data_IF_339029964061
#
_entry.id   IF_339029964061
#
_cell.length_a   1.000
_cell.length_b   1.000
_cell.length_c   1.000
_cell.angle_alpha   90.00
_cell.angle_beta   90.00
_cell.angle_gamma   90.00
#
_symmetry.space_group_name_H-M   'P 1'
#
loop_
_entity.id
_entity.type
_entity.pdbx_description
1 polymer ?
#
# COMPACT_ATOMS: atom_id res chain seq x y z
N UNK A 1 0.63 5.27 20.82
CA UNK A 1 -0.29 5.16 19.69
C UNK A 1 -0.55 3.50 20.49
N UNK A 2 -1.83 2.71 20.93
CA UNK A 2 -1.92 1.48 20.96
C UNK A 2 -2.07 0.72 19.43
N UNK A 3 -1.45 -0.73 19.68
CA UNK A 3 -1.58 -0.80 17.83
C UNK A 3 -2.49 -1.81 18.16
N UNK A 4 -4.07 -1.45 17.73
CA UNK A 4 -4.98 -2.35 17.66
C UNK A 4 -5.04 -3.47 16.78
N UNK A 5 -3.76 -4.24 16.19
CA UNK A 5 -3.27 -5.44 16.56
C UNK A 5 -4.00 -6.42 16.87
N UNK A 6 -4.50 -6.41 18.10
CA UNK A 6 -5.69 -7.74 18.61
C UNK A 6 -7.00 -8.38 17.59
N UNK A 7 -6.58 -9.54 17.42
CA UNK A 7 -7.44 -10.46 16.94
C UNK A 7 -8.75 -10.09 17.75
N UNK A 8 -9.64 -9.17 17.36
CA UNK A 8 -10.78 -9.11 18.26
C UNK A 8 -11.28 -9.67 16.96
N UNK A 9 -12.04 -10.85 17.31
CA UNK A 9 -13.08 -11.20 16.85
C UNK A 9 -14.71 -9.89 16.59
N UNK A 10 -14.31 -9.63 15.59
CA UNK A 10 -15.34 -8.37 15.30
C UNK A 10 -16.83 -8.73 15.67
N UNK A 11 -17.19 -8.66 16.91
CA UNK A 11 -18.46 -9.15 17.51
C UNK A 11 -19.69 -8.06 16.76
N UNK A 12 -20.26 -9.72 16.00
CA UNK A 12 -21.49 -8.60 15.01
C UNK A 12 -22.82 -8.79 15.70
N UNK A 13 -23.79 -7.37 16.06
CA UNK A 13 -24.53 -7.29 17.13
C UNK A 13 -25.42 -8.11 16.33
N UNK A 14 -26.88 -8.72 16.82
CA UNK A 14 -28.05 -8.92 16.63
C UNK A 14 -28.95 -8.60 15.82
N UNK A 15 -29.18 -7.51 15.27
CA UNK A 15 -29.46 -6.21 15.22
C UNK A 15 -29.60 -6.55 13.33
N UNK A 16 -29.07 -7.43 12.99
CA UNK A 16 -28.21 -7.96 11.32
C UNK A 16 -28.40 -9.50 10.84
N UNK A 17 -29.49 -10.02 11.81
CA UNK A 17 -30.10 -11.32 11.63
C UNK A 17 -30.45 -11.64 9.77
N UNK A 18 -30.78 -11.01 9.38
CA UNK A 18 -30.89 -11.21 7.84
C UNK A 18 -29.47 -10.74 6.64
N UNK A 19 -28.24 -10.96 7.20
CA UNK A 19 -27.17 -10.28 6.48
C UNK A 19 -26.10 -11.61 6.96
N UNK A 20 -25.80 -11.92 5.40
CA UNK A 20 -24.23 -12.68 5.75
C UNK A 20 -23.92 -12.15 6.02
N UNK A 21 -22.26 -13.08 6.57
CA UNK A 21 -21.32 -13.11 7.42
C UNK A 21 -20.53 -11.45 6.79
N UNK A 22 -20.03 -11.69 6.03
CA UNK A 22 -19.31 -11.03 5.07
C UNK A 22 -20.11 -9.38 5.21
N UNK A 23 -21.06 -8.99 5.34
CA UNK A 23 -21.78 -7.66 5.16
C UNK A 23 -22.10 -7.26 6.66
N UNK A 24 -22.22 -8.30 7.44
CA UNK A 24 -21.87 -8.10 8.64
C UNK A 24 -20.59 -7.53 9.57
N UNK A 25 -19.63 -7.95 8.94
CA UNK A 25 -18.23 -7.17 9.10
C UNK A 25 -18.03 -5.95 8.54
N UNK A 26 -18.57 -5.98 7.60
CA UNK A 26 -18.35 -4.75 6.66
C UNK A 26 -19.29 -3.54 7.17
N UNK A 27 -20.41 -3.92 8.05
CA UNK A 27 -20.97 -2.51 9.40
C UNK A 27 -20.05 -2.63 10.23
N UNK A 28 -19.67 -3.60 11.33
CA UNK A 28 -18.73 -3.64 12.23
C UNK A 28 -17.21 -2.90 11.52
N UNK A 29 -16.53 -2.96 10.53
CA UNK A 29 -15.41 -1.97 10.12
C UNK A 29 -15.73 -1.16 9.93
N UNK A 30 -16.92 -0.54 9.17
CA UNK A 30 -17.39 1.28 9.11
C UNK A 30 -17.90 1.56 10.65
N UNK A 31 -18.76 1.08 10.85
CA UNK A 31 -18.99 1.97 12.45
C UNK A 31 -18.24 2.09 13.50
N UNK A 32 -16.72 1.24 13.51
CA UNK A 32 -15.50 1.02 14.27
C UNK A 32 -14.26 2.18 13.45
N UNK A 33 -14.74 2.66 11.73
CA UNK A 33 -13.77 3.58 11.12
C UNK A 33 -12.70 2.52 10.92
N UNK A 34 -12.46 0.78 10.95
CA UNK A 34 -11.25 0.19 10.36
C UNK A 34 -11.11 0.84 9.21
N UNK A 35 -9.44 0.28 8.91
CA UNK A 35 -8.94 0.49 7.66
C UNK A 35 -8.80 -0.70 6.72
N UNK A 36 -9.45 -1.72 6.97
CA UNK A 36 -10.08 -2.96 6.77
C UNK A 36 -11.34 -2.68 5.48
N UNK A 37 -11.33 -3.97 4.48
CA UNK A 37 -12.51 -4.36 3.50
C UNK A 37 -12.32 -5.70 3.76
N UNK A 38 -14.52 -6.12 3.64
CA UNK A 38 -14.92 -7.35 4.06
C UNK A 38 -14.96 -7.82 3.02
N UNK A 39 -14.00 -8.93 2.29
CA UNK A 39 -14.66 -9.66 0.86
C UNK A 39 -14.89 -10.66 0.78
N UNK A 40 -16.31 -10.45 0.47
CA UNK A 40 -16.48 -12.04 0.09
C UNK A 40 -15.16 -13.80 -0.10
N UNK A 41 -15.36 -14.48 0.69
CA UNK A 41 -14.70 -15.59 -0.18
C UNK A 41 -14.89 -16.16 -1.45
N UNK A 42 -15.84 -16.67 -1.75
CA UNK A 42 -16.38 -16.65 -3.01
C UNK A 42 -15.85 -15.78 -4.36
N UNK A 43 -15.42 -14.51 -3.78
CA UNK A 43 -15.26 -13.63 -4.70
C UNK A 43 -13.14 -13.68 -4.49
N UNK A 44 -13.04 -13.98 -3.86
CA UNK A 44 -11.46 -14.38 -3.34
C UNK A 44 -10.99 -15.53 -3.79
N UNK A 45 -11.49 -16.74 -4.31
CA UNK A 45 -11.85 -17.66 -4.41
C UNK A 45 -12.08 -18.22 -6.36
N UNK A 46 -12.71 -17.01 -6.81
CA UNK A 46 -13.04 -16.66 -8.16
C UNK A 46 -12.10 -16.59 -8.53
N UNK A 47 -12.20 -17.35 -10.15
CA UNK A 47 -11.47 -17.85 -11.01
C UNK A 47 -11.47 -16.83 -12.73
N UNK A 48 -10.43 -15.92 -13.10
CA UNK A 48 -10.36 -15.65 -14.21
C UNK A 48 -11.30 -15.97 -15.76
N UNK A 49 -12.17 -15.73 -16.12
CA UNK A 49 -12.95 -16.59 -17.26
C UNK A 49 -11.77 -16.30 -18.76
N UNK A 50 -11.79 -14.74 -18.94
CA UNK A 50 -11.33 -13.92 -20.16
C UNK A 50 -10.72 -13.27 -19.51
N UNK A 51 -9.79 -12.56 -19.77
CA UNK A 51 -8.75 -11.26 -19.37
C UNK A 51 -8.53 -11.41 -17.86
N UNK A 52 -7.82 -10.27 -17.02
CA UNK A 52 -7.77 -10.32 -15.99
C UNK A 52 -8.31 -8.73 -15.16
N UNK A 53 -7.91 -8.35 -14.21
CA UNK A 53 -8.18 -6.76 -13.72
C UNK A 53 -6.53 -6.53 -13.84
N UNK A 54 -6.54 -5.39 -13.97
CA UNK A 54 -5.25 -4.61 -13.67
C UNK A 54 -4.98 -4.79 -11.77
N UNK A 55 -3.70 -4.20 -11.35
CA UNK A 55 -3.41 -4.24 -10.04
C UNK A 55 -4.38 -2.60 -9.87
N UNK A 56 -4.54 -1.92 -10.57
CA UNK A 56 -5.36 0.09 -10.13
C UNK A 56 -6.86 -0.84 -10.34
N UNK A 57 -7.40 -1.63 -11.11
CA UNK A 57 -8.62 -2.24 -11.00
C UNK A 57 -9.08 -3.27 -9.59
N UNK A 58 -8.44 -4.01 -8.98
CA UNK A 58 -8.47 -4.81 -8.19
C UNK A 58 -8.45 -3.67 -6.63
N UNK A 59 -7.93 -2.37 -6.86
CA UNK A 59 -7.63 -1.69 -5.52
C UNK A 59 -8.71 -0.67 -5.97
N UNK A 60 -9.25 0.06 -6.94
CA UNK A 60 -10.57 0.74 -7.13
C UNK A 60 -11.92 -0.19 -6.91
N UNK A 61 -11.78 -1.59 -6.97
CA UNK A 61 -12.80 -2.75 -6.51
C UNK A 61 -12.81 -2.83 -4.81
N UNK A 62 -11.76 -2.97 -4.39
CA UNK A 62 -11.78 -2.82 -2.76
C UNK A 62 -12.17 -1.24 -2.38
N UNK A 63 -11.76 -0.36 -2.41
CA UNK A 63 -12.10 0.94 -2.30
C UNK A 63 -13.73 0.99 -2.57
N UNK A 64 -14.31 0.65 -3.97
CA UNK A 64 -15.25 0.56 -3.98
C UNK A 64 -16.30 -0.39 -2.80
N UNK A 65 -16.18 -1.32 -2.44
CA UNK A 65 -16.20 -1.94 -1.52
C UNK A 65 -16.32 -1.60 -0.41
N UNK A 66 -15.21 -1.36 0.06
CA UNK A 66 -15.16 -0.24 1.73
C UNK A 66 -16.22 0.48 1.59
N UNK A 67 -16.30 1.59 0.46
CA UNK A 67 -17.25 2.70 0.68
C UNK A 67 -18.94 1.95 0.39
N UNK A 68 -18.95 1.27 -0.12
CA UNK A 68 -20.55 0.52 -0.49
C UNK A 68 -21.01 -0.13 1.27
N UNK A 69 -19.78 -0.75 1.47
CA UNK A 69 -20.02 -1.21 3.11
C UNK A 69 -20.79 -2.50 3.08
N UNK A 70 -21.57 -2.53 4.23
CA UNK A 70 -22.81 -3.50 4.61
C UNK A 70 -23.80 -2.96 3.50
N UNK A 71 -23.97 -2.18 3.06
CA UNK A 71 -24.95 -1.91 1.72
C UNK A 71 -24.81 -2.30 0.85
N UNK A 72 -23.47 -2.55 0.18
CA UNK A 72 -23.32 -3.49 -1.09
C UNK A 72 -23.93 -4.67 -1.63
N UNK A 73 -24.56 -4.93 -0.71
CA UNK A 73 -25.65 -6.03 -1.32
C UNK A 73 -27.19 -5.45 -1.42
N UNK A 74 -27.25 -4.09 -1.51
CA UNK A 74 -28.62 -3.65 -1.61
C UNK A 74 -28.75 -3.52 -3.20
N UNK A 75 -30.72 -3.89 -3.63
CA UNK A 75 -31.04 -3.48 -4.52
C UNK A 75 -31.36 -1.99 -5.11
N UNK A 76 -31.10 -1.94 -6.17
CA UNK A 76 -30.83 -0.72 -7.01
C UNK A 76 -30.41 0.75 -6.30
N UNK A 77 -29.31 0.30 -5.87
CA UNK A 77 -28.31 1.37 -5.01
C UNK A 77 -27.10 2.06 -5.50
N UNK A 78 -27.22 2.86 -6.21
CA UNK A 78 -25.78 3.92 -6.71
C UNK A 78 -25.10 4.29 -5.42
N UNK A 79 -23.96 4.13 -5.30
CA UNK A 79 -22.78 4.29 -4.55
C UNK A 79 -21.67 5.36 -5.40
N UNK A 80 -21.15 6.63 -4.59
CA UNK A 80 -20.41 7.47 -5.17
C UNK A 80 -19.21 7.37 -4.25
N UNK A 81 -17.81 6.92 -5.12
CA UNK A 81 -16.75 7.31 -4.80
C UNK A 81 -15.69 8.70 -5.54
N UNK A 82 -14.37 9.57 -4.65
CA UNK A 82 -14.39 10.61 -5.51
C UNK A 82 -13.47 10.15 -5.94
N UNK A 83 -12.80 11.00 -7.52
CA UNK A 83 -11.66 10.50 -8.24
C UNK A 83 -10.67 10.61 -7.33
N UNK A 84 -10.72 11.74 -6.70
CA UNK A 84 -8.98 11.75 -5.64
C UNK A 84 -9.12 9.92 -4.61
N UNK A 85 -10.15 9.37 -4.54
CA UNK A 85 -9.95 7.79 -3.58
C UNK A 85 -9.46 7.41 -4.77
N UNK A 86 -10.08 7.13 -5.22
CA UNK A 86 -9.75 5.88 -7.11
C UNK A 86 -8.22 6.17 -7.45
N UNK A 87 -7.41 7.48 -7.52
CA UNK A 87 -6.25 7.83 -8.33
C UNK A 87 -5.35 7.51 -6.89
N UNK A 88 -5.49 8.12 -5.24
CA UNK A 88 -4.50 7.53 -4.60
C UNK A 88 -3.22 8.65 -5.06
N UNK A 89 -2.30 8.11 -4.62
CA UNK A 89 -1.46 8.93 -4.58
C UNK A 89 -0.81 9.19 -6.38
N UNK A 90 -1.81 8.94 -7.41
CA UNK A 90 -1.12 9.30 -9.02
C UNK A 90 -1.37 10.85 -9.19
N UNK A 91 -0.89 11.40 -10.35
CA UNK A 91 -1.12 13.30 -9.96
C UNK A 91 -2.39 13.63 -11.16
N UNK A 92 -2.66 12.69 -12.10
CA UNK A 92 -3.93 12.58 -12.72
C UNK A 92 -5.19 11.55 -12.48
N UNK A 93 -6.43 12.17 -13.11
CA UNK A 93 -7.67 10.81 -13.08
C UNK A 93 -7.49 10.05 -14.70
N UNK A 94 -6.65 10.30 -15.52
CA UNK A 94 -5.95 9.46 -16.72
C UNK A 94 -6.47 8.23 -16.87
N UNK A 95 -6.14 7.31 -15.54
CA UNK A 95 -6.09 6.07 -15.16
C UNK A 95 -7.72 5.81 -14.96
N UNK A 96 -8.31 6.08 -14.29
CA UNK A 96 -9.69 6.35 -14.16
C UNK A 96 -10.81 5.41 -14.86
N UNK A 97 -11.01 5.91 -15.85
CA UNK A 97 -11.67 5.79 -17.31
C UNK A 97 -11.15 3.95 -17.55
N UNK A 98 -10.28 3.72 -17.62
CA UNK A 98 -9.95 2.39 -18.59
C UNK A 98 -9.98 1.48 -17.33
N UNK A 99 -9.58 1.75 -16.00
CA UNK A 99 -10.29 0.86 -14.79
C UNK A 99 -11.14 0.89 -14.62
N UNK A 100 -12.45 1.89 -14.74
CA UNK A 100 -13.50 1.76 -15.03
C UNK A 100 -14.53 0.79 -15.61
N UNK A 101 -13.63 0.77 -17.05
CA UNK A 101 -14.11 -0.03 -18.20
C UNK A 101 -13.35 -2.04 -17.89
N UNK A 102 -12.75 -1.73 -17.58
CA UNK A 102 -12.36 -2.86 -16.54
C UNK A 102 -12.75 -3.91 -16.24
N UNK A 103 -13.62 -3.28 -14.74
CA UNK A 103 -14.37 -3.79 -13.82
C UNK A 103 -15.91 -4.30 -14.53
N UNK A 104 -16.15 -2.84 -15.60
CA UNK A 104 -17.27 -2.97 -16.37
C UNK A 104 -17.72 -4.36 -17.04
N UNK A 105 -16.19 -5.12 -17.57
CA UNK A 105 -15.90 -5.58 -18.64
C UNK A 105 -15.53 -7.14 -17.70
N UNK A 106 -14.79 -7.26 -16.89
CA UNK A 106 -14.02 -8.53 -16.39
C UNK A 106 -15.64 -9.41 -15.78
N UNK A 107 -15.41 -10.55 -16.24
CA UNK A 107 -16.45 -11.97 -16.35
C UNK A 107 -15.19 -12.74 -14.63
N UNK A 108 -15.90 -13.07 -13.92
CA UNK A 108 -15.39 -13.79 -12.78
C UNK A 108 -16.04 -15.01 -12.73
N UNK A 109 -15.88 -16.14 -12.64
CA UNK A 109 -16.03 -17.51 -12.46
C UNK A 109 -16.00 -18.11 -10.81
N UNK A 110 -17.45 -17.90 -10.32
CA UNK A 110 -17.91 -18.82 -8.64
C UNK A 110 -18.21 -19.76 -8.90
N UNK A 111 -17.39 -20.74 -8.43
CA UNK A 111 -18.20 -21.98 -7.89
C UNK A 111 -19.36 -21.68 -6.75
N UNK A 112 -20.82 -22.14 -7.34
CA UNK A 112 -21.70 -22.17 -6.77
C UNK A 112 -22.57 -23.88 -7.22
N UNK A 113 -23.90 -23.94 -6.27
CA UNK A 113 -25.15 -25.11 -6.60
C UNK A 113 -26.36 -24.53 -7.58
N UNK A 114 -26.52 -25.36 -7.91
CA UNK A 114 -27.75 -24.61 -8.73
C UNK A 114 -28.82 -24.72 -8.07
N UNK A 115 -30.19 -24.45 -7.96
CA UNK A 115 -31.36 -24.42 -7.52
C UNK A 115 -31.59 -26.06 -7.30
N UNK A 116 -31.84 -26.92 -8.08
CA UNK A 116 -31.28 -28.27 -8.23
C UNK A 116 -30.33 -28.95 -7.03
N UNK A 117 -29.89 -28.45 -6.62
CA UNK A 117 -28.62 -29.13 -5.72
C UNK A 117 -27.21 -29.62 -6.39
N UNK A 118 -27.00 -29.21 -7.82
CA UNK A 118 -25.72 -29.89 -8.74
C UNK A 118 -24.98 -28.45 -8.26
N UNK A 119 -23.91 -29.26 -8.19
CA UNK A 119 -22.89 -27.88 -8.24
C UNK A 119 -23.07 -27.28 -10.00
N UNK A 120 -21.59 -25.92 -9.99
CA UNK A 120 -22.03 -25.17 -11.20
C UNK A 120 -20.95 -24.55 -10.89
N UNK A 121 -20.72 -23.33 -12.39
CA UNK A 121 -19.81 -22.28 -12.12
C UNK A 121 -20.71 -21.32 -12.38
N UNK A 122 -20.96 -20.29 -12.11
CA UNK A 122 -21.64 -19.25 -12.01
C UNK A 122 -20.52 -18.02 -12.91
N UNK A 123 -20.76 -17.51 -13.90
CA UNK A 123 -20.08 -16.47 -14.35
C UNK A 123 -20.80 -15.14 -14.46
N UNK A 124 -20.02 -14.13 -14.01
CA UNK A 124 -20.82 -12.89 -13.79
C UNK A 124 -19.52 -11.49 -13.69
N UNK A 125 -20.09 -10.92 -13.95
CA UNK A 125 -20.00 -9.31 -14.09
C UNK A 125 -19.74 -8.57 -12.63
N UNK A 126 -18.92 -7.99 -12.28
CA UNK A 126 -18.19 -7.15 -10.89
C UNK A 126 -19.49 -5.40 -10.78
N UNK A 127 -19.48 -4.91 -11.84
CA UNK A 127 -20.49 -3.87 -11.89
C UNK A 127 -21.33 -4.06 -12.86
N UNK A 128 -22.70 -3.09 -12.49
CA UNK A 128 -23.41 -3.40 -13.68
C UNK A 128 -23.49 -1.74 -14.39
N UNK A 129 -22.97 -0.79 -13.87
CA UNK A 129 -23.18 0.88 -14.27
C UNK A 129 -21.92 1.65 -13.75
N UNK A 130 -21.44 2.59 -14.12
CA UNK A 130 -20.09 3.26 -13.77
C UNK A 130 -20.73 4.88 -14.30
N UNK A 131 -20.91 5.68 -13.73
CA UNK A 131 -21.34 7.42 -14.37
C UNK A 131 -19.77 8.10 -13.43
N UNK A 132 -19.10 8.57 -14.82
CA UNK A 132 -17.91 9.18 -14.46
C UNK A 132 -18.35 10.80 -14.61
N UNK A 133 -17.83 11.95 -13.74
CA UNK A 133 -18.30 12.75 -14.04
C UNK A 133 -16.70 13.64 -14.79
N UNK A 134 -16.93 14.88 -15.74
CA UNK A 134 -16.28 15.05 -16.30
C UNK A 134 -14.95 15.79 -15.59
N UNK A 135 -15.68 16.66 -14.55
CA UNK A 135 -14.84 17.97 -13.95
C UNK A 135 -13.62 17.39 -14.01
N UNK A 136 -12.62 18.75 -13.63
CA UNK A 136 -11.61 18.14 -13.01
C UNK A 136 -11.42 19.80 -11.84
N UNK A 137 -12.17 20.01 -10.91
CA UNK A 137 -12.58 20.66 -10.16
C UNK A 137 -11.61 19.96 -9.19
N UNK A 138 -11.24 18.60 -8.72
CA UNK A 138 -10.46 18.02 -7.46
C UNK A 138 -11.82 17.29 -6.74
N UNK A 139 -13.26 17.54 -6.97
CA UNK A 139 -14.25 17.35 -6.37
C UNK A 139 -14.96 16.13 -7.02
N UNK A 140 -14.69 15.95 -8.28
CA UNK A 140 -15.28 15.22 -9.56
C UNK A 140 -15.07 13.75 -8.82
N UNK A 141 -16.40 12.91 -9.06
CA UNK A 141 -16.75 11.98 -8.59
C UNK A 141 -17.19 11.34 -9.49
N UNK A 142 -17.31 9.21 -9.24
CA UNK A 142 -17.25 8.21 -9.69
C UNK A 142 -18.75 7.56 -9.04
N UNK A 143 -19.79 7.78 -9.67
CA UNK A 143 -20.96 7.03 -9.72
C UNK A 143 -20.71 5.55 -9.92
N UNK A 144 -20.93 4.79 -9.27
CA UNK A 144 -21.14 2.87 -9.65
C UNK A 144 -22.49 2.14 -8.86
N UNK A 145 -22.64 1.22 -9.52
CA UNK A 145 -23.29 0.49 -9.07
C UNK A 145 -22.59 -1.54 -9.08
N UNK A 146 -23.14 -2.13 -8.02
CA UNK A 146 -22.56 -3.69 -8.29
C UNK A 146 -23.52 -4.02 -9.15
N UNK A 147 -23.02 -5.35 -10.20
CA UNK A 147 -24.49 -5.97 -10.47
C UNK A 147 -24.70 -6.47 -9.70
N UNK A 148 -26.38 -7.11 -9.97
CA UNK A 148 -26.74 -8.00 -9.63
C UNK A 148 -26.63 -9.87 -8.88
N UNK A 149 -25.88 -10.03 -9.58
CA UNK A 149 -24.79 -11.34 -9.55
C UNK A 149 -24.07 -10.75 -8.52
N UNK A 150 -23.08 -9.73 -8.70
CA UNK A 150 -22.38 -9.87 -7.61
C UNK A 150 -22.98 -9.45 -6.15
N UNK A 151 -24.01 -9.01 -6.34
CA UNK A 151 -25.01 -8.54 -4.62
C UNK A 151 -25.51 -9.55 -3.86
N UNK A 152 -26.05 -10.64 -5.25
CA UNK A 152 -26.45 -12.49 -4.29
C UNK A 152 -25.34 -12.78 -3.88
N UNK A 153 -23.98 -12.77 -4.57
CA UNK A 153 -22.85 -13.11 -3.84
C UNK A 153 -22.70 -12.64 -2.40
N UNK A 154 -22.62 -11.35 -2.26
CA UNK A 154 -22.22 -10.64 -0.59
C UNK A 154 -23.63 -10.76 0.06
N UNK A 155 -24.94 -10.96 -0.62
CA UNK A 155 -25.50 -10.67 0.37
C UNK A 155 -25.60 -12.52 1.22
N UNK A 156 -25.22 -13.26 0.47
CA UNK A 156 -25.56 -14.81 0.97
C UNK A 156 -23.93 -15.14 1.58
N UNK A 157 -22.72 -14.55 1.92
CA UNK A 157 -21.35 -15.16 1.57
C UNK A 157 -21.28 -14.81 3.49
N UNK A 158 -21.03 -16.18 3.85
CA UNK A 158 -21.06 -16.41 5.34
C UNK A 158 -19.56 -16.56 5.97
N UNK A 159 -18.16 -16.39 4.46
CA UNK A 159 -17.16 -16.51 5.05
C UNK A 159 -16.12 -15.27 4.16
N UNK A 160 -15.21 -14.80 4.76
CA UNK A 160 -14.87 -13.43 3.84
C UNK A 160 -13.26 -13.69 3.80
N UNK A 161 -12.95 -13.07 3.63
CA UNK A 161 -11.09 -12.06 3.73
C UNK A 161 -11.11 -10.58 4.51
N UNK A 162 -10.90 -10.73 5.25
CA UNK A 162 -10.20 -9.12 6.65
C UNK A 162 -9.28 -8.68 5.48
N UNK A 163 -9.29 -7.77 4.50
CA UNK A 163 -8.13 -7.38 3.84
C UNK A 163 -8.19 -6.17 4.21
N UNK A 164 -6.21 -5.79 5.00
CA UNK A 164 -6.30 -4.68 5.48
C UNK A 164 -5.93 -3.60 4.11
N UNK A 165 -6.56 -2.37 3.60
CA UNK A 165 -6.35 -1.50 2.68
C UNK A 165 -5.35 -0.71 2.68
N UNK A 166 -4.43 -0.70 3.55
CA UNK A 166 -2.84 0.38 3.19
C UNK A 166 -2.37 -0.87 3.12
N UNK A 167 -2.16 -2.06 3.50
CA UNK A 167 -1.35 -3.37 2.30
C UNK A 167 -1.69 -3.62 0.99
N UNK A 168 -2.88 -3.81 0.92
CA UNK A 168 -3.52 -3.71 -0.23
C UNK A 168 -2.88 -2.45 -1.28
N UNK A 169 -3.58 -1.31 -0.82
CA UNK A 169 -2.74 -0.02 -1.67
C UNK A 169 -1.44 0.03 -1.65
N UNK A 170 -1.08 -0.53 -1.06
CA UNK A 170 0.69 -0.61 -0.97
C UNK A 170 1.37 -1.74 -1.91
N UNK A 171 0.89 -2.59 -1.86
CA UNK A 171 1.42 -3.71 -3.03
C UNK A 171 0.89 -3.35 -4.49
N UNK A 172 1.91 -3.39 -5.60
CA UNK A 172 2.13 -2.97 -6.30
C UNK A 172 1.87 -4.07 -7.85
N UNK A 173 2.14 -5.65 -7.85
CA UNK A 173 1.48 -6.58 -8.19
C UNK A 173 0.23 -6.83 -8.53
N UNK A 174 -0.40 -7.14 -9.61
CA UNK A 174 -1.46 -7.54 -9.23
C UNK A 174 -1.69 -9.19 -8.68
N UNK A 175 -0.61 -9.93 -9.00
CA UNK A 175 -0.75 -11.27 -8.56
C UNK A 175 -0.74 -11.10 -6.61
N UNK A 176 0.57 -10.22 -6.71
CA UNK A 176 0.79 -10.27 -4.95
C UNK A 176 -1.03 -10.00 -4.29
N UNK A 177 -1.75 -9.13 -4.79
CA UNK A 177 -3.18 -8.53 -4.59
C UNK A 177 -4.07 -9.68 -3.92
N UNK A 178 -4.27 -10.65 -5.44
CA UNK A 178 -5.17 -11.97 -5.03
C UNK A 178 -4.08 -12.85 -4.18
N UNK A 179 -3.27 -13.17 -4.27
CA UNK A 179 -2.37 -14.12 -3.11
C UNK A 179 -2.80 -13.82 -1.81
N UNK A 180 -2.35 -12.43 -1.36
CA UNK A 180 -2.68 -11.26 -0.37
C UNK A 180 -4.12 -11.58 0.01
N UNK A 181 -5.14 -11.14 -0.75
CA UNK A 181 -6.89 -11.52 -0.80
C UNK A 181 -6.80 -13.54 -0.19
N UNK A 182 -5.99 -14.53 -0.61
CA UNK A 182 -6.33 -15.52 -0.63
C UNK A 182 -5.74 -15.61 1.03
N UNK A 183 -4.67 -15.46 1.30
CA UNK A 183 -4.24 -15.19 2.65
C UNK A 183 -4.71 -14.71 3.54
N UNK A 184 -5.56 -13.19 3.40
CA UNK A 184 -6.62 -12.72 4.27
C UNK A 184 -7.63 -13.85 4.83
N UNK A 185 -8.17 -14.49 3.56
CA UNK A 185 -9.30 -15.28 3.68
C UNK A 185 -9.16 -16.98 4.75
N UNK A 186 -7.53 -17.15 4.72
CA UNK A 186 -7.16 -18.07 5.53
C UNK A 186 -6.59 -18.07 6.60
N UNK A 187 -5.79 -17.37 6.71
CA UNK A 187 -5.02 -16.63 7.82
C UNK A 187 -5.68 -17.54 9.16
N UNK A 188 -7.03 -16.86 9.61
CA UNK A 188 -7.69 -17.06 10.66
C UNK A 188 -8.04 -18.89 10.55
N UNK A 189 -7.88 -19.50 9.85
CA UNK A 189 -8.21 -20.37 10.25
C UNK A 189 -7.23 -21.39 10.54
N UNK A 190 -8.02 -22.90 10.72
CA UNK A 190 -7.16 -23.85 11.62
C UNK A 190 -6.08 -24.61 10.37
N UNK A 191 -6.46 -24.45 9.58
CA UNK A 191 -5.86 -25.28 8.51
C UNK A 191 -5.57 -24.12 6.99
N UNK A 192 -4.11 -23.48 7.53
CA UNK A 192 -3.76 -22.35 6.94
C UNK A 192 -2.66 -22.60 5.44
N UNK A 193 -3.51 -24.18 4.86
CA UNK A 193 -2.40 -24.44 3.63
C UNK A 193 -3.45 -24.34 2.48
N UNK A 194 -3.20 -24.44 1.50
CA UNK A 194 -3.96 -23.99 0.39
C UNK A 194 -3.16 -24.86 -1.15
N UNK A 195 -3.61 -26.01 -1.16
CA UNK A 195 -3.28 -26.92 -2.31
C UNK A 195 -4.37 -26.63 -3.64
N UNK A 196 -3.58 -26.35 -4.60
CA UNK A 196 -4.02 -26.08 -6.19
C UNK A 196 -3.42 -26.67 -7.36
N UNK A 197 -3.64 -27.37 -8.34
CA UNK A 197 -2.79 -27.60 -9.61
C UNK A 197 -2.40 -26.05 -10.45
N UNK A 198 -1.27 -26.24 -10.76
CA UNK A 198 -0.49 -24.73 -11.70
C UNK A 198 -1.66 -24.09 -12.05
N UNK A 199 -3.02 -24.84 -13.11
CA UNK A 199 -3.74 -24.36 -14.14
C UNK A 199 -4.64 -23.22 -13.22
N UNK A 200 -4.93 -24.23 -12.40
CA UNK A 200 -5.99 -23.62 -11.66
C UNK A 200 -5.67 -22.30 -10.55
N UNK A 201 -4.37 -22.37 -9.89
CA UNK A 201 -3.69 -21.29 -9.40
C UNK A 201 -3.29 -19.87 -10.72
N UNK A 202 -3.43 -20.55 -12.07
CA UNK A 202 -3.05 -19.38 -13.11
C UNK A 202 -4.28 -18.34 -13.22
N UNK A 203 -4.94 -19.48 -13.45
CA UNK A 203 -6.38 -18.78 -13.42
C UNK A 203 -7.21 -18.11 -12.25
N UNK A 204 -6.78 -18.19 -11.21
CA UNK A 204 -7.29 -17.48 -9.65
C UNK A 204 -6.23 -15.88 -9.91
N UNK A 205 -5.42 -16.09 -10.12
CA UNK A 205 -4.32 -14.71 -10.40
C UNK A 205 -4.56 -14.23 -11.32
N UNK A 206 -5.30 -14.66 -12.72
CA UNK A 206 -5.75 -13.91 -13.89
C UNK A 206 -4.01 -13.76 -14.90
N UNK A 207 -3.46 -14.93 -14.82
CA UNK A 207 -2.07 -14.85 -15.53
C UNK A 207 -2.96 -15.05 -17.35
N UNK A 208 -2.68 -13.83 -18.11
CA UNK A 208 -2.82 -14.45 -19.23
C UNK A 208 -2.69 -15.92 -19.84
N UNK A 209 -3.17 -16.15 -20.75
CA UNK A 209 -3.01 -17.69 -21.44
C UNK A 209 -1.16 -17.15 -22.61
N UNK A 210 -0.42 -18.33 -22.14
CA UNK A 210 0.65 -17.98 -22.60
C UNK A 210 1.87 -17.30 -22.41
N UNK A 211 1.49 -16.50 -21.54
CA UNK A 211 2.17 -16.35 -20.45
C UNK A 211 3.18 -16.94 -19.38
N UNK A 212 4.41 -16.63 -19.06
CA UNK A 212 5.23 -17.49 -18.44
C UNK A 212 5.29 -19.05 -18.51
N UNK A 213 5.65 -19.27 -20.12
CA UNK A 213 5.60 -20.48 -20.84
C UNK A 213 5.67 -21.67 -19.72
N UNK A 214 6.62 -21.80 -19.18
CA UNK A 214 7.09 -22.98 -18.00
C UNK A 214 6.88 -22.42 -16.58
N UNK A 215 6.60 -23.55 -15.47
CA UNK A 215 6.75 -23.17 -14.32
C UNK A 215 7.85 -22.30 -13.63
N UNK A 216 9.17 -22.57 -14.28
CA UNK A 216 10.12 -21.47 -13.80
C UNK A 216 10.50 -20.22 -13.83
N UNK A 217 9.45 -19.83 -15.07
CA UNK A 217 9.02 -18.29 -15.17
C UNK A 217 8.01 -17.78 -14.64
N UNK A 218 7.01 -18.68 -14.29
CA UNK A 218 5.90 -18.00 -13.39
C UNK A 218 6.50 -18.04 -11.80
N UNK A 219 6.93 -19.30 -11.22
CA UNK A 219 7.74 -19.03 -10.17
C UNK A 219 8.55 -18.05 -9.73
N UNK A 220 9.54 -17.53 -11.04
CA UNK A 220 10.21 -16.49 -10.39
C UNK A 220 9.30 -15.10 -10.76
N UNK A 221 8.57 -14.99 -11.43
CA UNK A 221 8.32 -13.79 -12.14
C UNK A 221 6.75 -13.51 -11.65
N UNK A 222 6.14 -14.36 -11.05
CA UNK A 222 4.94 -14.71 -10.09
C UNK A 222 5.09 -14.59 -8.82
N UNK A 223 5.34 -16.43 -8.65
CA UNK A 223 5.06 -16.21 -7.30
C UNK A 223 6.34 -16.05 -6.15
N UNK A 224 7.82 -15.80 -6.61
CA UNK A 224 8.70 -14.99 -5.54
C UNK A 224 8.84 -13.75 -5.68
N UNK A 225 7.94 -12.89 -6.81
CA UNK A 225 7.86 -11.36 -6.67
C UNK A 225 6.17 -11.14 -5.53
N UNK A 226 5.75 -11.91 -5.74
CA UNK A 226 4.40 -11.99 -4.91
C UNK A 226 4.79 -12.49 -3.64
N UNK A 227 5.32 -13.24 -3.11
CA UNK A 227 5.86 -13.78 -1.66
C UNK A 227 6.70 -12.36 -1.58
N UNK A 228 7.60 -12.61 -1.80
CA UNK A 228 8.54 -10.93 -1.48
C UNK A 228 7.63 -9.51 -1.00
N UNK A 229 6.73 -9.39 -1.83
CA UNK A 229 6.04 -8.12 -1.30
C UNK A 229 4.98 -8.52 0.07
N UNK A 230 4.23 -9.55 -0.37
CA UNK A 230 3.68 -10.23 1.15
C UNK A 230 4.51 -9.57 2.26
N UNK A 231 5.48 -10.84 2.41
CA UNK A 231 6.17 -11.37 3.26
C UNK A 231 6.98 -9.30 4.41
N UNK A 232 7.18 -8.24 2.92
CA UNK A 232 7.63 -7.47 3.12
C UNK A 232 6.27 -6.29 4.09
N UNK A 233 5.27 -6.55 3.56
CA UNK A 233 4.14 -5.29 3.95
C UNK A 233 2.67 -6.22 4.57
N UNK A 234 2.55 -7.75 4.73
CA UNK A 234 1.84 -8.22 5.50
C UNK A 234 1.98 -8.55 6.70
N UNK A 235 0.67 -9.10 7.76
CA UNK A 235 1.04 -9.35 9.36
C UNK A 235 1.31 -11.27 9.12
N UNK A 236 1.65 -11.18 7.89
CA UNK A 236 1.41 -13.43 7.77
C UNK A 236 2.92 -12.75 6.78
N UNK A 237 3.66 -14.31 6.10
CA UNK A 237 4.02 -14.31 5.57
C UNK A 237 3.68 -15.59 4.62
N UNK A 238 3.97 -15.64 3.18
CA UNK A 238 3.73 -16.89 2.41
C UNK A 238 4.81 -17.69 1.47
N UNK A 239 4.91 -19.26 2.20
CA UNK A 239 5.71 -20.00 1.62
C UNK A 239 4.62 -21.34 0.85
N UNK A 240 5.88 -21.50 -0.30
CA UNK A 240 4.85 -22.49 -1.31
C UNK A 240 5.84 -23.92 -1.34
N UNK A 241 5.08 -25.21 -1.19
CA UNK A 241 5.83 -26.55 -2.07
C UNK A 241 5.19 -26.66 -3.79
N UNK A 242 6.56 -27.11 -3.90
CA UNK A 242 6.27 -27.59 -5.24
C UNK A 242 5.86 -29.30 -5.36
N UNK A 243 4.48 -30.02 -5.73
CA UNK A 243 3.93 -31.11 -5.84
C UNK A 243 4.67 -31.46 -7.16
N UNK A 244 5.26 -32.72 -7.28
CA UNK A 244 5.56 -33.07 -8.83
C UNK A 244 4.94 -34.23 -9.10
N UNK A 245 4.58 -34.36 -10.31
CA UNK A 245 3.98 -35.54 -11.00
C UNK A 245 4.87 -36.96 -11.44
N UNK A 246 4.74 -38.13 -11.70
CA UNK A 246 5.50 -38.85 -12.36
C UNK A 246 5.78 -39.05 -13.74
N UNK A 247 5.21 -38.10 -14.24
CA UNK A 247 5.69 -37.93 -15.53
C UNK A 247 7.25 -37.48 -16.15
N UNK A 248 7.36 -38.04 -17.25
CA UNK A 248 8.75 -37.69 -17.69
C UNK A 248 9.12 -36.53 -17.09
N UNK A 249 10.39 -35.89 -16.80
CA UNK A 249 10.75 -34.78 -16.32
C UNK A 249 10.30 -34.26 -14.82
N UNK A 250 9.46 -35.04 -14.71
CA UNK A 250 8.79 -34.84 -13.27
C UNK A 250 8.14 -33.11 -13.33
N UNK A 251 7.70 -33.19 -13.98
CA UNK A 251 6.89 -31.75 -13.82
C UNK A 251 6.18 -31.17 -12.73
N UNK A 252 5.81 -30.47 -11.98
CA UNK A 252 5.10 -29.10 -11.22
C UNK A 252 3.85 -29.22 -11.62
N UNK A 253 3.10 -30.44 -11.05
CA UNK A 253 1.42 -30.31 -11.34
C UNK A 253 0.64 -29.25 -10.30
N UNK A 254 1.06 -28.91 -8.94
CA UNK A 254 0.53 -28.47 -8.27
C UNK A 254 1.59 -27.93 -7.10
N UNK A 255 0.76 -26.93 -6.42
CA UNK A 255 1.56 -26.12 -5.42
C UNK A 255 0.53 -26.22 -4.47
N UNK A 256 1.17 -25.92 -2.84
CA UNK A 256 0.66 -26.52 -1.74
C UNK A 256 1.30 -24.78 -0.79
N UNK A 257 0.40 -23.74 -0.91
CA UNK A 257 0.82 -22.43 -0.53
C UNK A 257 0.50 -22.25 1.56
N UNK A 258 1.52 -22.06 1.71
CA UNK A 258 1.54 -22.10 3.09
C UNK A 258 1.22 -20.63 3.53
N UNK A 259 0.53 -19.85 4.57
CA UNK A 259 -0.01 -18.95 4.95
C UNK A 259 0.64 -19.36 6.28
N UNK A 260 1.25 -18.08 7.11
CA UNK A 260 1.67 -18.09 8.63
C UNK A 260 1.88 -16.47 9.02
N UNK A 261 1.36 -16.14 10.44
CA UNK A 261 1.49 -15.45 10.69
C UNK A 261 2.84 -15.02 11.63
N UNK A 262 3.01 -13.64 11.20
CA UNK A 262 4.36 -13.03 11.73
C UNK A 262 4.05 -13.20 13.12
N UNK A 263 5.28 -12.74 13.94
CA UNK A 263 5.22 -12.86 15.81
C UNK A 263 4.85 -11.68 15.76
N UNK A 264 5.07 -10.89 16.92
CA UNK A 264 4.73 -9.24 17.51
C UNK A 264 5.51 -8.41 16.80
N UNK A 265 6.89 -8.80 17.05
CA UNK A 265 8.18 -7.75 16.50
C UNK A 265 8.15 -7.97 14.89
N UNK A 266 7.86 -9.22 14.22
CA UNK A 266 7.64 -8.53 12.89
C UNK A 266 6.68 -7.66 12.24
N UNK A 267 5.27 -8.04 13.12
CA UNK A 267 4.54 -7.41 13.27
C UNK A 267 4.41 -6.01 12.72
N UNK A 268 5.25 -5.82 13.91
CA UNK A 268 5.78 -3.62 14.39
C UNK A 268 6.12 -3.46 12.53
N UNK A 269 7.75 -4.84 12.76
CA UNK A 269 8.60 -4.24 11.40
C UNK A 269 7.90 -3.87 10.18
N UNK A 270 6.99 -4.92 10.29
CA UNK A 270 6.27 -4.55 8.88
C UNK A 270 5.16 -3.27 9.01
N UNK A 271 4.65 -2.85 9.85
CA UNK A 271 3.87 -1.85 10.27
C UNK A 271 4.51 -0.51 9.75
N UNK A 272 5.67 -0.34 10.59
CA UNK A 272 6.57 0.52 9.90
C UNK A 272 7.09 0.44 8.64
N UNK A 273 7.00 -0.69 7.91
CA UNK A 273 7.54 -1.03 6.82
C UNK A 273 6.59 -0.13 5.86
N UNK A 274 5.34 -0.62 6.20
CA UNK A 274 3.86 -0.24 5.23
C UNK A 274 4.46 1.38 5.14
N UNK A 275 4.17 2.21 6.37
CA UNK A 275 4.72 3.54 6.33
C UNK A 275 5.81 4.55 5.65
N UNK A 276 6.56 3.28 4.91
CA UNK A 276 8.03 3.98 4.89
C UNK A 276 7.82 3.85 2.94
N UNK A 277 8.92 4.97 2.51
CA UNK A 277 8.99 5.53 1.11
C UNK A 277 8.28 4.15 0.28
N UNK A 278 7.65 4.24 -0.75
CA UNK A 278 7.84 3.08 -1.39
C UNK A 278 8.79 3.04 -2.63
N UNK A 279 10.00 3.82 -2.77
CA UNK A 279 11.01 3.63 -3.55
C UNK A 279 11.92 3.24 -2.53
N UNK A 280 11.82 3.41 -1.32
CA UNK A 280 12.73 2.57 -0.24
C UNK A 280 12.32 0.84 0.02
N UNK A 281 10.74 1.09 -0.46
CA UNK A 281 10.53 -0.36 -0.10
C UNK A 281 11.12 -1.30 -1.39
N UNK A 282 10.69 -1.03 -2.13
CA UNK A 282 11.18 -1.13 -3.63
C UNK A 282 12.52 -1.78 -2.84
N UNK A 283 13.50 -0.59 -3.06
CA UNK A 283 15.18 -1.23 -3.18
C UNK A 283 15.30 -1.93 -1.89
N UNK A 284 14.90 -2.42 -0.91
CA UNK A 284 14.97 -3.06 0.45
C UNK A 284 14.73 -4.12 0.18
N UNK A 285 13.69 -4.64 -0.48
CA UNK A 285 13.53 -5.76 -1.34
C UNK A 285 14.07 -6.39 -2.57
N UNK A 286 14.53 -5.12 -3.52
CA UNK A 286 15.72 -6.09 -4.30
C UNK A 286 16.66 -5.76 -3.83
N UNK A 287 17.41 -6.04 -2.46
CA UNK A 287 18.69 -6.04 -1.67
C UNK A 287 19.63 -5.02 -2.62
N UNK A 288 18.79 -3.74 -3.16
CA UNK A 288 19.60 -2.82 -3.80
C UNK A 288 19.85 -1.86 -2.60
N UNK A 289 19.96 -1.77 -1.16
CA UNK A 289 20.24 -1.01 -0.06
C UNK A 289 21.60 -1.36 0.38
N UNK A 290 22.19 -0.41 0.01
CA UNK A 290 23.47 -0.59 0.97
C UNK A 290 23.71 -0.91 2.58
N UNK A 291 24.08 -1.59 3.14
CA UNK A 291 24.20 -1.62 4.35
C UNK A 291 24.64 -0.49 5.00
N UNK A 292 23.70 0.59 5.29
CA UNK A 292 24.52 1.41 6.44
C UNK A 292 24.58 0.93 7.71
N UNK A 293 25.98 0.41 7.22
CA UNK A 293 26.44 -0.16 9.08
C UNK A 293 26.03 0.96 9.57
N UNK A 294 25.18 0.91 11.15
CA UNK A 294 25.26 1.83 12.16
C UNK A 294 26.04 2.28 13.06
N UNK A 295 26.42 3.64 11.67
CA UNK A 295 26.84 4.77 12.48
C UNK A 295 25.95 5.48 13.05
N UNK A 296 26.03 5.73 14.46
CA UNK A 296 25.17 6.03 15.94
C UNK A 296 24.70 7.52 14.81
N UNK A 297 23.21 7.29 15.02
CA UNK A 297 22.11 8.91 14.35
C UNK A 297 23.30 10.04 15.00
N UNK A 298 24.28 10.51 14.44
CA UNK A 298 24.63 11.76 13.84
C UNK A 298 23.76 12.19 12.77
N UNK A 299 22.68 13.24 13.64
CA UNK A 299 21.95 13.96 12.72
C UNK A 299 22.65 14.55 11.40
N UNK A 300 22.38 14.23 10.01
CA UNK A 300 22.62 14.94 8.70
C UNK A 300 22.63 16.12 9.19
N UNK A 301 24.24 16.70 9.84
CA UNK A 301 24.33 18.06 9.54
C UNK A 301 25.22 17.65 8.51
N UNK A 302 25.11 17.69 7.35
CA UNK A 302 25.89 17.80 6.38
C UNK A 302 26.65 19.32 6.89
N UNK A 303 28.05 19.01 6.83
CA UNK A 303 29.08 20.16 8.00
C UNK A 303 29.74 20.58 6.21
N UNK A 304 28.35 21.60 5.85
CA UNK A 304 28.42 22.59 4.97
C UNK A 304 29.62 23.55 5.48
N UNK A 305 30.59 24.31 4.18
CA UNK A 305 31.91 25.28 4.88
C UNK A 305 30.31 26.29 4.83
N UNK A 306 31.06 27.84 5.52
CA UNK A 306 30.49 29.07 5.29
C UNK A 306 29.99 29.58 4.27
N UNK A 307 28.79 30.10 4.03
CA UNK A 307 27.98 30.21 2.96
C UNK A 307 29.24 31.42 2.33
N UNK A 308 29.65 31.33 1.02
CA UNK A 308 30.19 32.48 0.02
C UNK A 308 29.17 33.41 -0.28
N UNK A 309 28.09 33.05 -0.32
CA UNK A 309 26.97 34.31 -1.21
C UNK A 309 26.40 34.70 -0.17
N UNK A 310 25.25 35.74 -0.79
CA UNK A 310 24.65 36.55 0.36
C UNK A 310 23.67 35.42 1.60
N UNK A 311 23.79 35.85 2.59
CA UNK A 311 22.56 35.38 3.94
C UNK A 311 21.11 35.18 3.77
N UNK A 312 20.96 36.05 2.44
CA UNK A 312 19.40 36.61 1.93
C UNK A 312 18.67 35.27 1.86
N UNK A 313 19.59 34.25 1.14
CA UNK A 313 18.95 33.18 0.57
C UNK A 313 20.26 31.66 1.22
N UNK A 314 20.63 31.91 2.44
CA UNK A 314 21.53 30.94 2.70
C UNK A 314 20.02 29.65 3.04
N UNK A 315 20.53 28.41 3.14
CA UNK A 315 19.42 27.23 3.38
C UNK A 315 20.20 26.87 4.97
N UNK A 316 20.92 27.45 5.35
CA UNK A 316 21.59 27.22 6.50
C UNK A 316 20.85 27.88 7.98
N UNK A 317 19.49 26.84 8.51
CA UNK A 317 19.05 27.85 9.49
C UNK A 317 19.79 28.77 10.64
N UNK A 318 20.67 27.64 11.25
CA UNK A 318 21.49 27.77 12.25
C UNK A 318 22.52 29.13 12.09
N UNK A 319 23.05 29.52 11.15
CA UNK A 319 23.77 30.19 10.87
C UNK A 319 22.70 32.14 10.81
N UNK A 320 21.96 31.59 10.59
CA UNK A 320 20.53 32.61 10.36
C UNK A 320 20.09 32.69 11.84
N UNK A 321 19.72 32.42 12.39
CA UNK A 321 19.41 31.98 14.12
C UNK A 321 20.61 32.93 14.63
N UNK A 322 21.90 32.33 14.29
CA UNK A 322 23.38 32.94 15.12
C UNK A 322 22.99 34.42 14.94
N UNK A 323 22.89 35.14 13.89
CA UNK A 323 23.25 36.15 13.08
C UNK A 323 21.93 36.94 13.68
N UNK A 324 20.53 36.54 13.84
CA UNK A 324 19.45 37.08 14.48
C UNK A 324 20.02 37.65 16.30
N UNK A 325 20.10 36.60 16.96
CA UNK A 325 19.98 36.23 17.54
C UNK A 325 21.37 37.35 18.57
N UNK A 326 22.58 37.44 17.92
CA UNK A 326 23.68 37.96 18.07
C UNK A 326 24.55 39.11 17.30
N UNK A 327 23.74 39.39 16.09
CA UNK A 327 24.30 40.23 15.13
C UNK A 327 23.65 41.95 15.51
N UNK A 328 22.86 42.04 16.45
CA UNK A 328 22.31 43.43 16.69
C UNK A 328 21.75 44.49 15.93
N UNK A 329 21.10 43.56 14.82
CA UNK A 329 20.51 44.50 13.88
C UNK A 329 21.00 44.90 12.86
N UNK A 330 22.08 44.51 12.44
CA UNK A 330 23.17 44.77 11.72
C UNK A 330 22.21 44.08 10.30
N UNK A 331 22.96 44.35 8.80
CA UNK A 331 22.61 43.68 8.05
C UNK A 331 23.53 42.19 7.94
N UNK A 332 22.81 41.39 7.59
CA UNK A 332 24.11 39.92 8.23
C UNK A 332 25.02 39.35 6.90
N UNK A 333 24.14 40.81 5.28
CA UNK A 333 25.60 40.38 4.81
C UNK A 333 26.43 41.15 5.01
N UNK A 334 26.04 42.18 5.49
CA UNK A 334 27.61 43.02 6.29
C UNK A 334 28.33 42.32 7.00
N UNK A 335 27.78 41.69 7.74
CA UNK A 335 28.42 40.57 8.97
C UNK A 335 29.08 39.40 8.40
N UNK A 336 28.62 39.24 7.21
CA UNK A 336 29.04 37.88 6.84
C UNK A 336 30.23 38.10 6.12
N UNK A 337 30.37 39.37 5.51
CA UNK A 337 31.41 39.92 4.85
C UNK A 337 33.03 39.84 5.58
N UNK A 338 32.59 40.79 6.79
CA UNK A 338 33.12 40.87 7.69
C UNK A 338 33.81 39.13 8.30
N UNK A 339 33.58 38.57 8.61
CA UNK A 339 33.84 37.10 8.50
C UNK A 339 34.47 36.60 7.85
N UNK A 340 34.17 36.69 6.70
CA UNK A 340 34.68 36.27 5.51
C UNK A 340 36.04 36.94 5.68
N UNK A 341 36.26 38.29 5.55
CA UNK A 341 36.88 38.68 5.53
C UNK A 341 38.56 38.60 7.16
N UNK A 342 38.30 38.57 7.64
CA UNK A 342 38.60 38.12 9.28
C UNK A 342 39.33 36.66 9.45
N UNK A 343 38.35 35.79 8.91
CA UNK A 343 38.83 34.36 9.19
C UNK A 343 39.64 33.32 7.39
N UNK A 344 39.38 34.57 6.33
CA UNK A 344 40.16 34.03 4.87
C UNK A 344 40.36 32.55 5.00
N UNK A 345 41.27 31.99 4.82
CA UNK A 345 41.34 30.42 4.09
C UNK A 345 40.94 29.84 5.22
N UNK A 346 40.64 30.03 6.57
CA UNK A 346 40.51 29.29 7.70
C UNK A 346 39.09 28.95 7.26
N UNK A 347 38.08 29.33 6.66
CA UNK A 347 36.76 28.78 6.40
C UNK A 347 36.75 27.93 5.57
N UNK A 348 37.56 27.48 4.83
CA UNK A 348 37.70 26.32 4.05
C UNK A 348 37.70 24.81 4.96
N UNK A 349 38.20 25.22 5.86
CA UNK A 349 38.29 23.49 6.55
C UNK A 349 37.25 24.11 7.75
N UNK A 350 36.58 25.03 7.96
CA UNK A 350 35.56 24.75 9.12
C UNK A 350 34.57 25.03 8.80
N UNK A 351 33.72 23.80 9.53
CA UNK A 351 32.60 23.18 9.55
C UNK A 351 31.77 22.94 10.86
N UNK A 352 30.49 22.72 10.40
CA UNK A 352 29.90 21.97 12.03
C UNK A 352 29.51 22.92 13.12
N UNK A 353 30.08 22.06 14.28
CA UNK A 353 30.04 23.12 15.53
C UNK A 353 30.92 24.06 15.92
N UNK A 354 31.53 23.53 15.62
CA UNK A 354 33.10 24.85 15.48
C UNK A 354 32.79 25.73 14.63
N UNK A 355 32.50 25.31 13.22
CA UNK A 355 31.73 26.81 12.12
C UNK A 355 30.81 27.78 12.94
N UNK A 356 29.85 26.68 13.49
CA UNK A 356 28.54 27.98 14.59
C UNK A 356 29.46 28.79 15.40
N UNK A 357 30.02 28.31 16.52
CA UNK A 357 30.94 28.66 17.72
C UNK A 357 31.58 29.95 17.00
N UNK A 358 32.48 30.03 16.38
CA UNK A 358 33.45 30.69 15.38
C UNK A 358 32.32 32.00 15.16
N UNK A 359 31.25 31.60 14.44
CA UNK A 359 30.08 32.57 13.92
C UNK A 359 29.74 33.06 14.92
N UNK A 360 29.16 32.60 15.83
CA UNK A 360 28.84 33.03 17.32
C UNK A 360 29.40 34.23 18.03
N UNK A 361 30.40 33.71 17.94
CA UNK A 361 31.81 34.64 18.90
C UNK A 361 32.04 35.46 18.32
N UNK A 362 32.41 35.52 16.84
CA UNK A 362 32.18 36.77 15.72
C UNK A 362 30.77 37.85 15.64
N UNK A 363 29.85 37.65 16.04
CA UNK A 363 28.49 38.16 16.12
C UNK A 363 28.42 39.01 17.26
N UNK A 364 28.82 38.28 18.37
CA UNK A 364 29.30 39.52 19.67
C UNK A 364 30.21 39.98 19.57
N UNK A 365 31.29 39.71 19.07
CA UNK A 365 32.39 40.66 18.82
C UNK A 365 32.07 42.03 18.06
N UNK A 366 31.69 41.86 16.94
CA UNK A 366 31.62 42.55 16.03
C UNK A 366 30.52 43.50 16.59
N UNK A 367 29.10 43.04 17.27
CA UNK A 367 27.88 43.71 18.41
C UNK A 367 28.80 44.62 19.23
N UNK A 368 29.89 43.89 20.01
CA UNK A 368 30.51 44.40 20.98
C UNK A 368 31.77 45.67 20.72
N UNK A 369 32.14 45.59 19.30
CA UNK A 369 33.08 46.90 18.68
C UNK A 369 31.98 47.85 18.33
N UNK A 370 31.21 47.91 17.75
CA UNK A 370 30.59 48.62 17.02
C UNK A 370 29.02 48.93 17.60
N UNK A 371 28.66 48.54 18.59
CA UNK A 371 27.20 49.19 18.64
C UNK A 371 25.93 48.28 18.01
N UNK A 372 24.96 48.03 18.83
CA UNK A 372 23.81 47.27 18.10
C UNK A 372 23.27 48.94 16.96
N UNK A 373 22.96 48.07 15.77
CA UNK A 373 22.29 48.91 14.63
C UNK A 373 20.99 49.55 15.03
#
# INVERSE_FOLDING_TARGET
MKLDSDTVEIEVTSDLEGLGRTLRVADAIRRRDLDFVSKPGELVESEFETGSLSAAGRKAFALMLRKAGPEAGEDNKTFTITKKELRGSHKGNERIQPVMDELLRVIVRIRTTTKKGKPAIMSQSLLSSCVEEISEDGMSVVEYEFSESFKRVIQRSDYYARVNLGVMLALQSRYSLTLYDLGCLIINRQNRVVKMNVEELRRRLGVPEGSFKNFAEFRRDVLAKSKSEIDQLADFTVEWEEVRGSGRGRPVEAVKLTFSPKNPDEQEETAKELDRPKIGRRARRDGAVEEITAVTVSKLTGSRPFPTGSLHFCGDQHLLTIVADFGGGWDKDLIARAFRDKMGDRLLTLTGSALYKAWEGFCKGFVGMRGKA
#
